data_IF_128571179938
#
_entry.id   IF_128571179938
#
_cell.length_a   1.000
_cell.length_b   1.000
_cell.length_c   1.000
_cell.angle_alpha   90.00
_cell.angle_beta   90.00
_cell.angle_gamma   90.00
#
_symmetry.space_group_name_H-M   'P 1'
#
loop_
_entity.id
_entity.type
_entity.pdbx_description
1 polymer ?
#
# COMPACT_ATOMS: atom_id res chain seq x y z
N UNK A 1 -28.70 -88.24 7.49
CA UNK A 1 -28.28 -87.69 6.01
C UNK A 1 -28.33 -85.94 6.43
N UNK A 2 -27.68 -85.30 7.25
CA UNK A 2 -28.28 -83.88 7.86
C UNK A 2 -27.01 -83.11 6.59
N UNK A 3 -27.54 -82.34 5.76
CA UNK A 3 -27.48 -81.09 4.81
C UNK A 3 -26.64 -79.97 5.26
N UNK A 4 -25.15 -79.68 5.52
CA UNK A 4 -25.02 -78.11 6.27
C UNK A 4 -25.04 -77.63 4.81
N UNK A 5 -25.50 -76.31 5.10
CA UNK A 5 -25.49 -74.60 4.03
C UNK A 5 -24.24 -73.90 4.61
N UNK A 6 -23.56 -73.91 3.89
CA UNK A 6 -22.32 -72.53 4.35
C UNK A 6 -22.74 -71.38 3.80
N UNK A 7 -23.34 -70.44 4.30
CA UNK A 7 -23.42 -69.09 3.41
C UNK A 7 -22.35 -68.30 3.84
N UNK A 8 -21.63 -68.22 3.10
CA UNK A 8 -20.83 -67.08 3.33
C UNK A 8 -21.05 -65.88 2.73
N UNK A 9 -21.26 -65.11 4.06
CA UNK A 9 -21.52 -63.48 3.82
C UNK A 9 -20.24 -62.55 3.78
N UNK A 10 -20.07 -62.56 2.28
CA UNK A 10 -19.07 -61.46 2.43
C UNK A 10 -19.69 -60.24 2.75
N UNK A 11 -18.92 -59.51 3.51
CA UNK A 11 -19.07 -58.21 3.65
C UNK A 11 -17.97 -57.01 3.02
N UNK A 12 -18.83 -55.96 2.26
CA UNK A 12 -18.51 -55.21 1.44
C UNK A 12 -18.73 -53.97 2.36
N UNK A 13 -17.23 -53.73 2.94
CA UNK A 13 -17.06 -52.56 3.53
C UNK A 13 -17.25 -50.99 2.31
N UNK A 14 -17.98 -50.51 2.26
CA UNK A 14 -17.59 -49.14 1.07
C UNK A 14 -16.71 -48.39 1.77
N UNK A 15 -15.60 -47.96 0.83
CA UNK A 15 -14.27 -47.43 1.42
C UNK A 15 -14.78 -46.18 0.92
N UNK A 16 -15.45 -45.63 2.06
CA UNK A 16 -15.74 -44.19 1.68
C UNK A 16 -14.59 -42.79 1.60
N UNK A 17 -14.22 -43.22 0.29
CA UNK A 17 -12.90 -41.98 -0.09
C UNK A 17 -13.96 -40.80 -0.21
N UNK A 18 -13.79 -39.81 0.87
CA UNK A 18 -13.73 -38.44 1.27
C UNK A 18 -12.24 -37.98 0.36
N UNK A 19 -12.91 -38.03 -1.20
CA UNK A 19 -12.82 -36.93 -2.05
C UNK A 19 -12.68 -35.25 -1.06
N UNK A 20 -11.59 -35.44 -0.45
CA UNK A 20 -11.30 -33.78 0.26
C UNK A 20 -11.24 -32.76 -1.15
N UNK A 21 -12.14 -32.82 -2.20
CA UNK A 21 -12.41 -31.47 -2.81
C UNK A 21 -12.12 -29.86 -2.16
N UNK A 22 -10.65 -29.97 -1.82
CA UNK A 22 -10.28 -28.61 -1.95
C UNK A 22 -9.91 -28.03 -2.95
N UNK A 23 -11.53 -27.21 -3.22
CA UNK A 23 -12.06 -26.18 -4.37
C UNK A 23 -10.47 -25.16 -4.19
N UNK A 24 -10.07 -25.23 -5.20
CA UNK A 24 -9.23 -24.14 -4.89
C UNK A 24 -9.90 -22.32 -4.81
N UNK A 25 -8.99 -21.56 -4.23
CA UNK A 25 -9.23 -20.11 -4.22
C UNK A 25 -10.31 -19.90 -5.83
N UNK A 26 -11.50 -19.04 -5.61
CA UNK A 26 -12.38 -18.44 -6.45
C UNK A 26 -11.47 -17.74 -6.79
N UNK A 27 -11.27 -17.83 -8.17
CA UNK A 27 -11.32 -16.43 -9.51
C UNK A 27 -12.01 -15.39 -8.96
N UNK A 28 -11.77 -14.30 -9.31
CA UNK A 28 -12.65 -13.06 -9.23
C UNK A 28 -12.38 -12.24 -7.85
N UNK A 29 -13.77 -11.33 -7.76
CA UNK A 29 -13.47 -9.84 -6.85
C UNK A 29 -13.88 -10.50 -5.21
N UNK A 30 -13.14 -9.93 -4.50
CA UNK A 30 -13.12 -10.16 -3.28
C UNK A 30 -12.94 -8.65 -2.12
N UNK A 31 -14.06 -8.84 -1.51
CA UNK A 31 -14.17 -7.53 -0.52
C UNK A 31 -12.69 -8.26 0.87
N UNK A 32 -11.85 -7.87 1.01
CA UNK A 32 -11.06 -7.69 2.03
C UNK A 32 -11.43 -7.18 3.21
N UNK A 33 -10.94 -6.87 4.28
CA UNK A 33 -11.17 -6.19 5.83
C UNK A 33 -9.82 -6.36 6.65
N UNK A 34 -9.31 -5.49 6.57
CA UNK A 34 -8.25 -5.46 7.91
C UNK A 34 -9.22 -4.50 9.24
N UNK A 35 -9.03 -5.55 10.73
CA UNK A 35 -9.85 -5.39 11.41
C UNK A 35 -8.72 -4.77 12.04
N UNK A 36 -9.21 -2.98 12.53
CA UNK A 36 -8.05 -2.49 13.19
C UNK A 36 -8.67 -2.31 14.55
N UNK A 37 -7.80 -1.58 15.57
CA UNK A 37 -7.78 -1.51 16.59
C UNK A 37 -8.80 -0.51 17.23
N UNK A 38 -9.69 0.58 15.65
CA UNK A 38 -10.15 1.79 15.40
C UNK A 38 -10.87 1.48 14.71
N UNK A 39 -11.36 0.60 13.96
CA UNK A 39 -12.69 0.46 13.04
C UNK A 39 -11.93 -0.83 11.99
N UNK A 40 -12.91 -0.74 11.37
CA UNK A 40 -12.67 -2.02 9.64
C UNK A 40 -12.43 -0.63 8.67
N UNK A 41 -11.04 -1.48 8.25
CA UNK A 41 -10.51 -0.62 6.99
C UNK A 41 -10.70 -2.32 5.54
N UNK A 42 -11.67 -2.05 5.07
CA UNK A 42 -11.98 -2.79 3.93
C UNK A 42 -11.37 -2.28 2.47
N UNK A 43 -11.38 -2.93 2.13
CA UNK A 43 -10.39 -3.17 0.67
C UNK A 43 -11.42 -4.36 -0.54
N UNK A 44 -10.86 -3.65 -2.16
CA UNK A 44 -11.11 -4.65 -2.83
C UNK A 44 -9.98 -5.09 -3.18
N UNK A 45 -10.08 -6.46 -3.71
CA UNK A 45 -9.29 -7.11 -4.63
C UNK A 45 -9.59 -8.48 -5.79
N UNK A 46 -9.04 -8.67 -6.73
CA UNK A 46 -8.92 -9.32 -7.33
C UNK A 46 -8.11 -10.72 -7.65
N UNK A 47 -8.78 -11.88 -7.35
CA UNK A 47 -7.81 -12.90 -7.67
C UNK A 47 -7.87 -13.55 -9.07
N UNK A 48 -7.05 -13.96 -9.51
CA UNK A 48 -6.33 -13.93 -11.15
C UNK A 48 -5.45 -15.50 -11.42
N UNK A 49 -6.22 -15.68 -12.71
CA UNK A 49 -4.71 -16.61 -12.98
C UNK A 49 -3.47 -16.06 -13.93
N UNK A 50 -2.42 -16.68 -13.82
CA UNK A 50 -1.25 -16.14 -14.29
C UNK A 50 -0.40 -17.92 -14.84
N UNK A 51 -0.99 -18.28 -15.95
CA UNK A 51 -1.05 -19.24 -16.62
C UNK A 51 -1.66 -20.43 -15.21
N UNK A 52 -0.71 -21.41 -14.30
CA UNK A 52 -1.25 -22.22 -13.25
C UNK A 52 -1.15 -21.71 -11.72
N UNK A 53 -0.39 -20.50 -11.73
CA UNK A 53 -0.59 -19.65 -11.09
C UNK A 53 -1.55 -18.81 -10.46
N UNK A 54 -2.30 -18.40 -9.49
CA UNK A 54 -3.15 -17.87 -8.61
C UNK A 54 -2.03 -16.42 -7.94
N UNK A 55 -2.70 -15.30 -8.43
CA UNK A 55 -2.11 -13.67 -8.73
C UNK A 55 -3.24 -12.77 -7.82
N UNK A 56 -2.86 -12.09 -7.39
CA UNK A 56 -3.94 -11.20 -6.70
C UNK A 56 -3.92 -9.76 -7.51
N UNK A 57 -4.33 -9.07 -7.65
CA UNK A 57 -4.68 -7.65 -7.35
C UNK A 57 -5.32 -6.85 -6.58
N UNK A 58 -4.67 -5.96 -6.12
CA UNK A 58 -5.18 -5.02 -5.19
C UNK A 58 -5.63 -3.33 -5.80
N UNK A 59 -7.30 -3.58 -5.25
CA UNK A 59 -7.50 -2.22 -6.15
C UNK A 59 -8.22 -0.82 -4.93
N UNK A 60 -7.23 0.48 -5.52
CA UNK A 60 -7.38 1.08 -4.35
C UNK A 60 -8.14 2.57 -5.58
N UNK A 61 -9.23 2.61 -5.83
CA UNK A 61 -9.53 3.52 -7.10
C UNK A 61 -9.33 3.24 -8.08
N UNK A 62 -8.19 4.22 -8.78
CA UNK A 62 -7.57 4.07 -10.37
C UNK A 62 -6.40 3.03 -10.12
N UNK A 63 -5.83 2.84 -8.32
CA UNK A 63 -4.80 2.08 -8.82
C UNK A 63 -4.71 0.68 -8.57
N UNK A 64 -4.16 0.24 -9.45
CA UNK A 64 -4.02 -1.67 -9.49
C UNK A 64 -2.69 -2.16 -8.85
N UNK A 65 -2.61 -2.64 -7.90
CA UNK A 65 -1.36 -3.39 -6.88
C UNK A 65 -1.37 -4.72 -7.32
N UNK A 66 -0.55 -4.93 -8.42
CA UNK A 66 -0.30 -6.70 -8.85
C UNK A 66 1.10 -7.46 -8.20
N UNK A 67 0.29 -8.41 -7.40
CA UNK A 67 0.88 -9.32 -6.24
C UNK A 67 0.92 -10.56 -6.61
N UNK A 68 2.42 -11.37 -6.84
CA UNK A 68 2.37 -12.09 -7.39
C UNK A 68 2.81 -13.68 -6.81
N UNK A 69 3.43 -12.84 -5.83
CA UNK A 69 3.98 -14.00 -4.92
C UNK A 69 2.86 -14.20 -3.72
N UNK A 70 2.05 -15.67 -4.63
CA UNK A 70 1.31 -16.31 -3.34
C UNK A 70 1.11 -17.98 -3.39
N UNK A 71 1.58 -18.33 -2.31
CA UNK A 71 1.92 -19.49 -1.96
C UNK A 71 0.71 -20.32 -1.36
N UNK A 72 0.26 -21.11 -2.01
CA UNK A 72 -0.72 -22.00 -1.44
C UNK A 72 -0.28 -23.06 -0.86
N UNK A 73 -0.54 -23.88 0.31
CA UNK A 73 -0.67 -24.90 0.80
C UNK A 73 -1.69 -25.66 1.34
N UNK A 74 -2.01 -26.60 1.00
CA UNK A 74 -3.45 -26.90 1.57
C UNK A 74 -4.60 -26.10 1.95
N UNK A 75 -5.26 -25.92 2.77
CA UNK A 75 -6.12 -24.77 3.41
C UNK A 75 -5.87 -23.70 3.70
N UNK A 76 -4.36 -23.52 3.34
CA UNK A 76 -3.56 -22.21 3.92
C UNK A 76 -2.78 -21.31 2.52
N UNK A 77 -2.83 -19.86 2.70
CA UNK A 77 -2.54 -19.31 1.65
C UNK A 77 -1.52 -18.24 2.16
N UNK A 78 -0.29 -17.99 1.38
CA UNK A 78 0.33 -16.48 2.05
C UNK A 78 0.56 -16.12 0.98
N UNK A 79 0.54 -14.67 1.25
CA UNK A 79 0.35 -13.49 -0.24
C UNK A 79 1.56 -12.38 -0.02
N UNK A 80 2.63 -12.69 -0.22
CA UNK A 80 3.62 -11.29 -0.16
C UNK A 80 3.76 -10.50 -0.74
N UNK A 81 3.84 -8.95 -0.36
CA UNK A 81 3.42 -7.97 -0.99
C UNK A 81 5.06 -7.50 -1.79
N UNK A 82 4.78 -6.88 -2.94
CA UNK A 82 5.71 -7.10 -4.06
C UNK A 82 7.10 -6.23 -3.42
N UNK A 83 6.91 -5.56 -2.99
CA UNK A 83 8.13 -3.91 -2.46
C UNK A 83 8.15 -3.96 -1.12
N UNK A 84 7.03 -4.21 -0.85
CA UNK A 84 7.20 -4.18 0.93
C UNK A 84 7.22 -4.96 1.86
N UNK A 85 8.26 -5.06 2.71
CA UNK A 85 7.93 -6.37 3.50
C UNK A 85 6.98 -6.21 4.25
N UNK A 86 6.09 -7.06 3.67
CA UNK A 86 4.67 -7.52 4.28
C UNK A 86 3.79 -8.62 3.99
N UNK A 87 2.88 -9.27 4.47
CA UNK A 87 2.53 -10.61 3.99
C UNK A 87 1.04 -11.10 4.91
N UNK A 88 0.45 -11.59 3.60
CA UNK A 88 -0.85 -11.91 4.61
C UNK A 88 -0.76 -13.39 4.56
N UNK A 89 -1.21 -14.42 5.90
CA UNK A 89 -0.51 -15.86 5.98
C UNK A 89 -2.64 -16.16 6.46
N UNK A 90 -2.99 -16.35 6.13
CA UNK A 90 -4.49 -17.25 6.06
C UNK A 90 -5.03 -18.18 5.50
N UNK A 91 -5.98 -19.33 6.20
CA UNK A 91 -6.62 -20.06 6.05
C UNK A 91 -8.21 -19.70 4.66
N UNK A 92 -8.12 -20.34 3.83
CA UNK A 92 -9.44 -19.92 2.32
C UNK A 92 -10.30 -21.27 2.78
N UNK A 93 -11.54 -20.92 1.93
CA UNK A 93 -12.39 -21.75 1.29
C UNK A 93 -12.25 -20.97 0.08
N UNK A 94 -13.66 -21.43 -0.85
CA UNK A 94 -13.52 -21.11 -1.89
C UNK A 94 -14.44 -19.50 -1.92
N UNK A 95 -15.29 -19.51 -0.72
CA UNK A 95 -15.70 -18.06 -0.68
C UNK A 95 -15.32 -17.36 0.22
N UNK A 96 -14.09 -17.48 1.55
CA UNK A 96 -13.72 -16.61 2.52
C UNK A 96 -12.25 -16.97 2.67
N UNK A 97 -11.37 -15.74 2.69
CA UNK A 97 -10.37 -16.29 3.82
C UNK A 97 -10.15 -15.46 4.77
N UNK A 98 -9.65 -15.75 5.91
CA UNK A 98 -9.63 -15.32 7.17
C UNK A 98 -7.62 -15.89 7.75
N UNK A 99 -7.18 -14.80 8.70
CA UNK A 99 -6.34 -14.92 9.17
C UNK A 99 -5.42 -13.39 9.21
N UNK A 100 -4.21 -13.53 9.22
CA UNK A 100 -3.75 -12.39 9.44
C UNK A 100 -2.68 -11.34 8.23
N UNK A 101 -2.42 -9.87 8.48
CA UNK A 101 -2.22 -9.02 7.62
C UNK A 101 -0.51 -9.09 8.90
N UNK A 102 0.06 -8.90 8.38
CA UNK A 102 2.02 -8.96 8.82
C UNK A 102 2.89 -7.75 8.23
N UNK A 103 3.23 -6.81 8.75
CA UNK A 103 3.93 -5.85 8.43
C UNK A 103 5.31 -5.92 8.67
N UNK A 104 6.31 -6.63 8.54
CA UNK A 104 8.14 -7.03 9.38
C UNK A 104 8.59 -6.00 9.86
N UNK A 105 8.41 -4.63 8.47
CA UNK A 105 9.24 -3.63 9.10
C UNK A 105 8.82 -2.81 9.93
N UNK A 106 7.69 -3.48 10.88
CA UNK A 106 7.53 -2.61 11.82
C UNK A 106 7.46 -3.30 13.15
N UNK A 107 8.24 -2.66 14.72
CA UNK A 107 8.13 -3.58 15.81
C UNK A 107 7.03 -3.77 16.81
N UNK A 108 6.01 -2.55 16.36
CA UNK A 108 5.11 -2.79 17.22
C UNK A 108 3.64 -2.80 16.70
N UNK A 109 2.49 -3.42 17.14
CA UNK A 109 1.21 -3.22 16.10
C UNK A 109 1.59 -3.76 14.64
N UNK A 110 2.33 -4.46 14.43
CA UNK A 110 2.97 -5.19 13.02
C UNK A 110 1.29 -6.19 12.91
N UNK A 111 0.56 -6.91 13.18
CA UNK A 111 0.07 -7.92 12.82
C UNK A 111 -1.56 -7.57 13.03
N UNK A 112 -2.37 -7.33 11.86
CA UNK A 112 -3.89 -6.73 11.97
C UNK A 112 -4.53 -8.11 11.31
N UNK A 113 -5.37 -8.44 12.04
CA UNK A 113 -6.61 -9.61 12.18
C UNK A 113 -7.28 -9.37 9.97
N UNK A 114 -7.47 -10.10 9.60
CA UNK A 114 -7.70 -10.48 8.43
C UNK A 114 -8.93 -10.97 8.00
N UNK A 115 -9.58 -10.80 6.93
CA UNK A 115 -11.37 -11.25 6.42
C UNK A 115 -11.37 -10.86 5.23
N UNK A 116 -11.76 -12.09 4.27
CA UNK A 116 -12.40 -11.92 3.03
C UNK A 116 -13.31 -12.38 2.68
N UNK A 117 -14.56 -12.03 1.60
CA UNK A 117 -15.56 -12.68 1.30
C UNK A 117 -15.58 -12.53 -0.10
N UNK A 118 -15.87 -13.77 -0.80
CA UNK A 118 -15.56 -13.58 -2.01
C UNK A 118 -17.01 -13.19 -3.31
N UNK A 119 -17.36 -12.52 -4.35
CA UNK A 119 -17.98 -12.14 -4.85
C UNK A 119 -19.01 -10.67 -4.44
N UNK A 120 -18.31 -9.58 -3.40
CA UNK A 120 -18.86 -9.12 -2.73
C UNK A 120 -17.91 -7.36 -3.50
N UNK A 121 -18.36 -6.56 -4.14
CA UNK A 121 -17.75 -5.65 -5.30
C UNK A 121 -17.94 -4.48 -4.04
N UNK A 122 -18.77 -4.36 -3.27
CA UNK A 122 -19.38 -3.16 -2.11
C UNK A 122 -17.26 -2.59 -1.14
N UNK A 123 -17.05 -1.50 -1.21
CA UNK A 123 -16.02 -1.44 -0.54
C UNK A 123 -16.55 -1.08 1.27
N UNK A 124 -17.21 -0.24 1.47
CA UNK A 124 -17.79 -0.12 2.84
C UNK A 124 -18.93 -0.44 2.99
N UNK A 125 -20.67 -0.33 2.62
CA UNK A 125 -21.27 -0.73 2.50
C UNK A 125 -22.84 -1.36 1.11
N UNK A 126 -23.44 -1.60 1.17
CA UNK A 126 -24.40 -1.89 0.26
C UNK A 126 -25.60 -1.07 0.06
N UNK A 127 -25.57 -0.05 1.48
CA UNK A 127 -26.67 0.88 1.34
C UNK A 127 -26.18 2.26 0.38
N UNK A 128 -27.36 3.08 0.12
CA UNK A 128 -27.01 3.63 -0.99
C UNK A 128 -28.04 4.95 -0.47
N UNK A 129 -27.87 5.58 1.14
CA UNK A 129 -28.23 6.93 1.51
C UNK A 129 -28.01 7.87 0.35
N UNK A 130 -28.85 8.70 0.13
CA UNK A 130 -28.54 9.89 -0.83
C UNK A 130 -27.51 11.16 0.04
N UNK A 131 -26.69 11.14 -0.62
CA UNK A 131 -25.36 12.36 -0.25
C UNK A 131 -26.26 13.37 0.59
N UNK A 132 -25.49 14.19 1.61
CA UNK A 132 -26.67 15.41 2.07
C UNK A 132 -25.86 16.58 1.49
N UNK A 133 -24.53 16.53 0.92
CA UNK A 133 -24.06 17.23 -0.43
C UNK A 133 -23.21 16.66 -1.65
N UNK A 134 -22.94 17.61 -2.11
CA UNK A 134 -21.71 16.85 -3.39
C UNK A 134 -20.25 17.49 -2.85
N UNK A 135 -19.37 16.55 -2.32
CA UNK A 135 -17.87 17.14 -1.57
C UNK A 135 -17.05 17.60 -2.66
N UNK A 136 -16.93 17.19 -4.25
CA UNK A 136 -16.24 17.78 -5.37
C UNK A 136 -15.25 19.20 -5.11
N UNK A 137 -14.07 18.48 -5.36
CA UNK A 137 -13.07 19.73 -5.26
C UNK A 137 -12.04 19.58 -3.83
N UNK A 138 -12.05 20.95 -4.04
CA UNK A 138 -10.45 21.39 -3.29
C UNK A 138 -10.88 21.92 -2.42
N UNK A 139 -10.17 21.04 -0.96
CA UNK A 139 -10.03 21.44 0.47
C UNK A 139 -9.04 22.11 1.13
N UNK A 140 -9.10 23.00 1.98
CA UNK A 140 -8.25 23.02 2.87
C UNK A 140 -8.47 22.11 3.87
N UNK A 141 -7.66 21.59 4.68
CA UNK A 141 -7.32 20.00 5.94
C UNK A 141 -6.27 20.78 6.80
N UNK A 142 -6.60 20.68 7.67
CA UNK A 142 -5.85 20.78 8.97
C UNK A 142 -6.06 19.34 9.29
N UNK A 143 -4.90 18.81 9.56
CA UNK A 143 -4.42 17.69 10.58
C UNK A 143 -4.56 17.82 12.27
N UNK A 144 -4.70 17.23 13.31
CA UNK A 144 -4.61 17.52 14.62
C UNK A 144 -4.70 19.00 14.79
N UNK A 145 -5.79 20.05 14.64
CA UNK A 145 -5.86 21.17 14.18
C UNK A 145 -5.87 21.73 16.07
N UNK A 146 -4.94 22.66 15.94
CA UNK A 146 -4.59 23.61 17.68
C UNK A 146 -3.50 22.29 18.63
N UNK A 147 -3.09 21.61 18.07
CA UNK A 147 -1.82 21.02 18.48
C UNK A 147 -0.91 21.32 18.10
N UNK A 148 0.23 20.73 18.79
CA UNK A 148 1.75 21.08 18.06
C UNK A 148 1.76 20.22 16.83
N UNK A 149 1.50 19.41 16.63
CA UNK A 149 1.34 17.89 15.31
C UNK A 149 0.71 18.93 14.19
N UNK A 150 -0.02 19.74 14.59
CA UNK A 150 -0.69 20.29 13.62
C UNK A 150 -0.39 20.81 12.20
N UNK A 151 -0.85 19.75 11.12
CA UNK A 151 -0.21 20.45 9.78
C UNK A 151 -1.48 20.30 8.88
N UNK A 152 -1.18 21.22 7.56
CA UNK A 152 -2.22 21.85 6.92
C UNK A 152 -2.06 20.18 5.55
N UNK A 153 -3.03 20.31 4.78
CA UNK A 153 -3.10 19.54 3.23
C UNK A 153 -4.18 19.50 2.61
N UNK A 154 -3.75 19.93 1.79
CA UNK A 154 -4.86 19.58 0.38
C UNK A 154 -6.41 18.48 0.49
N UNK A 155 -7.08 18.73 0.61
CA UNK A 155 -8.26 17.14 -0.08
C UNK A 155 -8.47 17.67 -1.32
N UNK A 156 -8.28 16.70 -2.15
CA UNK A 156 -8.82 16.86 -3.54
C UNK A 156 -10.03 15.37 -3.77
N UNK A 157 -11.43 15.80 -3.69
CA UNK A 157 -11.90 14.85 -3.68
C UNK A 157 -13.08 15.35 -4.94
N UNK A 158 -13.37 13.73 -5.89
CA UNK A 158 -13.95 13.37 -6.88
C UNK A 158 -15.50 12.97 -6.46
N UNK A 159 -16.56 12.95 -6.63
CA UNK A 159 -18.02 12.17 -6.14
C UNK A 159 -18.88 11.84 -7.36
N UNK A 160 -19.32 10.77 -7.49
CA UNK A 160 -20.28 10.70 -8.54
C UNK A 160 -21.46 9.91 -7.30
N UNK A 161 -22.40 10.67 -7.24
CA UNK A 161 -23.63 10.18 -6.78
C UNK A 161 -22.62 9.38 -4.89
N UNK A 162 -22.94 8.63 -4.51
CA UNK A 162 -22.52 8.06 -3.34
C UNK A 162 -20.81 7.57 -3.54
N UNK A 163 -20.38 7.45 -4.56
CA UNK A 163 -19.00 6.84 -4.65
C UNK A 163 -18.47 7.98 -4.71
N UNK A 164 -17.10 7.96 -4.03
CA UNK A 164 -16.06 8.68 -3.85
C UNK A 164 -14.82 8.53 -4.07
N UNK A 165 -13.75 9.12 -4.58
CA UNK A 165 -12.51 8.89 -4.80
C UNK A 165 -11.72 10.15 -4.44
N UNK A 166 -10.49 9.91 -3.62
CA UNK A 166 -9.57 11.61 -3.61
C UNK A 166 -8.34 11.15 -2.94
N UNK A 167 -7.72 11.93 -2.46
CA UNK A 167 -6.54 11.71 -1.82
C UNK A 167 -6.35 13.53 -0.97
N UNK A 168 -5.18 12.88 0.13
CA UNK A 168 -4.98 14.12 0.90
C UNK A 168 -3.56 14.68 -0.02
N UNK A 169 -3.33 15.72 -0.41
CA UNK A 169 -2.14 16.14 -0.47
C UNK A 169 -0.95 17.30 0.49
N UNK A 170 0.32 16.52 1.01
CA UNK A 170 0.97 17.02 1.85
C UNK A 170 2.35 17.43 1.35
N UNK A 171 3.21 18.13 2.15
CA UNK A 171 4.29 18.73 1.53
C UNK A 171 5.37 18.01 1.89
N UNK A 172 4.57 16.19 1.96
CA UNK A 172 5.78 14.80 2.02
C UNK A 172 5.46 14.14 1.28
N UNK A 173 4.15 14.35 0.21
CA UNK A 173 3.76 13.13 -0.80
C UNK A 173 2.35 13.81 -0.66
N UNK A 174 1.58 12.50 -0.58
CA UNK A 174 0.28 12.20 -0.57
C UNK A 174 -0.06 10.73 -0.11
N UNK A 175 -1.93 10.54 0.55
CA UNK A 175 -2.37 9.71 0.95
C UNK A 175 -3.00 8.58 0.21
N UNK A 176 -2.14 8.91 -1.32
CA UNK A 176 -2.35 7.41 -2.24
C UNK A 176 -4.00 7.82 -2.98
N UNK A 177 -4.28 6.73 -3.64
CA UNK A 177 -5.76 6.73 -4.40
C UNK A 177 -6.64 5.95 -3.38
N UNK A 178 -7.39 6.98 -2.35
CA UNK A 178 -8.23 6.91 -1.56
C UNK A 178 -9.62 6.38 -2.58
N UNK A 179 -10.36 5.03 -2.07
CA UNK A 179 -11.90 5.05 -2.50
C UNK A 179 -12.80 4.74 -1.84
N UNK A 180 -14.15 5.19 -2.12
CA UNK A 180 -14.98 5.05 -1.07
C UNK A 180 -16.32 5.40 -1.40
N UNK A 181 -16.62 6.12 0.01
CA UNK A 181 -18.55 6.44 -0.38
C UNK A 181 -18.97 7.61 0.47
N UNK A 182 -19.75 8.61 0.17
CA UNK A 182 -20.31 9.71 0.86
C UNK A 182 -22.11 8.73 0.90
N UNK A 183 -22.65 8.41 2.91
CA UNK A 183 -24.01 8.10 2.89
C UNK A 183 -24.54 8.78 3.50
N UNK A 184 -25.98 9.93 3.41
CA UNK A 184 -26.20 10.82 4.07
C UNK A 184 -24.83 11.87 4.20
N UNK A 185 -25.12 12.23 5.35
CA UNK A 185 -23.85 13.29 6.42
C UNK A 185 -22.53 12.50 6.47
N UNK A 186 -22.45 10.98 6.17
CA UNK A 186 -21.21 10.44 6.63
C UNK A 186 -19.80 10.13 5.14
N UNK A 187 -18.62 10.39 5.12
CA UNK A 187 -17.51 9.94 4.25
C UNK A 187 -16.93 8.77 5.18
N UNK A 188 -16.48 8.12 3.80
CA UNK A 188 -15.86 6.67 4.22
C UNK A 188 -15.01 6.79 3.31
N UNK A 189 -13.34 6.50 3.40
CA UNK A 189 -12.52 6.53 2.64
C UNK A 189 -11.72 5.19 2.85
N UNK A 190 -10.86 4.37 2.23
CA UNK A 190 -9.72 3.85 2.36
C UNK A 190 -8.94 3.71 1.07
N UNK A 191 -7.65 2.97 1.68
CA UNK A 191 -6.37 2.37 0.61
C UNK A 191 -5.76 1.48 1.44
N UNK A 192 -5.11 0.73 0.64
CA UNK A 192 -4.28 -0.29 1.37
C UNK A 192 -3.06 -0.76 0.07
N UNK A 193 -2.12 -0.27 0.69
CA UNK A 193 -0.76 -0.82 -0.34
C UNK A 193 0.14 -1.72 -0.52
N UNK A 194 -0.15 -2.54 1.14
CA UNK A 194 1.00 -3.29 1.69
C UNK A 194 2.29 -2.53 2.15
N UNK A 195 2.31 -1.24 2.42
CA UNK A 195 3.04 -0.39 2.99
C UNK A 195 2.04 0.65 4.02
N UNK A 196 1.05 0.97 3.64
CA UNK A 196 -0.48 1.80 4.14
C UNK A 196 -1.67 0.96 4.43
N UNK A 197 -2.23 1.21 5.46
CA UNK A 197 -3.75 0.88 5.64
C UNK A 197 -4.03 2.63 6.33
N UNK A 198 -4.84 3.08 5.40
CA UNK A 198 -5.43 4.50 5.19
C UNK A 198 -6.80 3.97 5.66
N UNK A 199 -7.25 4.97 6.69
CA UNK A 199 -8.59 4.39 7.10
C UNK A 199 -9.12 6.39 6.84
N UNK A 200 -9.68 6.68 6.67
CA UNK A 200 -10.63 8.25 6.45
C UNK A 200 -12.02 8.19 7.28
N UNK A 201 -12.32 8.73 7.92
CA UNK A 201 -14.15 8.71 8.44
C UNK A 201 -14.21 9.98 8.86
N UNK A 202 -15.18 10.62 7.69
CA UNK A 202 -15.72 11.92 8.67
C UNK A 202 -17.19 12.27 8.16
N UNK A 203 -17.73 13.49 8.72
CA UNK A 203 -18.97 14.07 9.06
C UNK A 203 -19.75 15.68 8.02
N UNK A 204 -20.48 15.53 7.35
CA UNK A 204 -20.59 17.04 6.71
C UNK A 204 -21.45 17.71 7.61
N UNK A 205 -21.00 19.06 8.16
CA UNK A 205 -21.50 19.81 9.04
C UNK A 205 -22.90 20.54 7.99
N UNK A 206 -23.81 21.09 8.36
CA UNK A 206 -24.37 22.10 8.13
C UNK A 206 -24.38 22.71 7.09
N UNK A 207 -23.47 23.59 7.75
CA UNK A 207 -22.46 24.87 7.03
C UNK A 207 -21.67 24.32 5.72
N UNK A 208 -21.25 23.07 5.49
CA UNK A 208 -20.39 22.52 4.65
C UNK A 208 -18.96 22.33 5.17
N UNK A 209 -18.59 21.95 7.06
CA UNK A 209 -17.61 21.57 7.28
C UNK A 209 -17.43 20.28 7.31
N UNK A 210 -16.17 19.58 6.94
CA UNK A 210 -16.14 18.14 7.43
C UNK A 210 -15.11 17.95 8.15
N UNK A 211 -15.56 17.14 9.21
CA UNK A 211 -14.60 16.78 10.45
C UNK A 211 -14.70 14.94 11.03
N UNK A 212 -13.20 14.81 10.83
CA UNK A 212 -13.10 13.41 10.94
C UNK A 212 -11.77 12.80 11.79
N UNK A 213 -11.94 11.52 11.54
CA UNK A 213 -10.76 10.89 11.78
C UNK A 213 -9.67 10.15 10.82
N UNK A 214 -8.50 10.67 10.93
CA UNK A 214 -7.53 9.47 9.65
C UNK A 214 -7.18 8.69 10.73
N UNK A 215 -6.89 7.01 10.55
CA UNK A 215 -5.86 6.26 10.73
C UNK A 215 -5.26 5.50 10.12
N UNK A 216 -4.20 5.42 10.78
CA UNK A 216 -2.78 4.56 9.81
C UNK A 216 -2.60 3.20 10.47
N UNK A 217 -3.37 1.71 9.77
CA UNK A 217 -3.39 0.80 10.74
C UNK A 217 -3.63 0.89 12.40
N UNK A 218 -2.52 0.24 13.13
CA UNK A 218 -2.72 0.28 14.46
C UNK A 218 -1.99 0.94 15.71
N UNK A 219 -1.23 2.17 14.45
CA UNK A 219 -0.11 2.53 14.75
C UNK A 219 -0.25 4.24 15.11
N UNK A 220 -0.93 4.56 14.38
CA UNK A 220 -1.46 6.53 14.24
C UNK A 220 -2.96 6.53 13.97
N UNK A 221 -3.17 7.67 14.40
CA UNK A 221 -4.57 8.18 14.70
C UNK A 221 -4.55 9.65 14.82
N UNK A 222 -5.19 10.28 13.91
CA UNK A 222 -5.70 11.68 14.35
C UNK A 222 -6.92 12.26 13.85
N UNK A 223 -6.78 13.22 14.20
CA UNK A 223 -8.57 14.00 13.54
C UNK A 223 -7.76 14.66 12.59
N UNK A 224 -8.72 15.29 11.90
CA UNK A 224 -8.96 16.15 10.89
C UNK A 224 -10.12 17.12 9.91
N UNK A 225 -9.95 18.27 9.94
CA UNK A 225 -10.76 19.12 9.47
C UNK A 225 -10.92 19.45 7.91
N UNK A 226 -11.79 20.05 7.54
CA UNK A 226 -11.93 20.46 6.32
C UNK A 226 -12.67 22.08 5.95
N UNK A 227 -12.44 22.59 5.02
CA UNK A 227 -13.00 23.70 4.45
C UNK A 227 -12.69 23.73 2.93
N UNK A 228 -13.90 23.98 2.39
CA UNK A 228 -13.68 23.85 0.98
C UNK A 228 -12.96 25.22 0.33
N UNK A 229 -11.98 24.79 -0.40
CA UNK A 229 -11.05 26.25 -0.69
C UNK A 229 -10.51 26.06 -1.71
N UNK A 230 -10.91 26.31 -2.96
CA UNK A 230 -10.29 25.98 -4.16
C UNK A 230 -9.49 26.68 -4.75
N UNK A 231 -8.66 27.91 -3.88
CA UNK A 231 -7.69 28.60 -3.83
C UNK A 231 -6.73 28.07 -2.86
N UNK A 232 -6.74 27.10 -2.30
CA UNK A 232 -5.82 27.01 -1.60
C UNK A 232 -4.73 25.90 -1.79
N UNK A 233 -3.37 26.35 -1.43
CA UNK A 233 -1.94 25.59 -2.45
C UNK A 233 -1.18 25.44 -0.64
N UNK A 234 -0.28 24.07 -1.33
CA UNK A 234 0.62 23.74 -0.05
C UNK A 234 1.78 24.82 -0.48
N UNK A 235 2.91 25.12 0.25
CA UNK A 235 3.64 25.78 0.31
C UNK A 235 4.61 25.48 -0.80
N UNK A 236 5.12 26.30 -1.76
CA UNK A 236 5.75 25.88 -2.22
C UNK A 236 7.43 25.23 -2.48
N UNK A 237 7.43 24.21 -2.62
CA UNK A 237 8.66 22.74 -2.95
C UNK A 237 9.83 23.56 -2.72
N UNK A 238 9.77 24.61 -3.27
CA UNK A 238 11.40 25.20 -3.94
C UNK A 238 11.70 25.92 -2.53
N UNK A 239 10.67 26.67 -1.89
CA UNK A 239 11.17 27.17 -0.60
C UNK A 239 11.17 26.24 0.70
N UNK A 240 10.85 24.85 0.52
CA UNK A 240 10.90 23.82 1.93
C UNK A 240 12.09 23.72 1.93
N UNK A 241 13.23 22.74 0.99
CA UNK A 241 14.53 22.79 1.23
C UNK A 241 15.38 23.34 0.14
N UNK A 242 16.23 23.78 0.94
CA UNK A 242 17.46 24.89 1.08
C UNK A 242 18.88 24.61 1.19
N UNK A 243 20.13 25.26 0.91
CA UNK A 243 21.31 24.90 1.34
C UNK A 243 21.54 25.64 2.67
N UNK A 244 22.05 25.26 3.48
CA UNK A 244 22.07 25.42 4.87
C UNK A 244 23.24 27.04 4.72
N UNK A 245 23.32 28.04 5.59
CA UNK A 245 24.40 29.01 5.04
C UNK A 245 25.38 28.41 5.21
N UNK A 246 26.62 29.01 4.27
CA UNK A 246 27.81 28.80 4.32
C UNK A 246 27.89 27.70 3.13
N UNK A 247 27.38 27.11 2.85
CA UNK A 247 27.37 25.78 1.84
C UNK A 247 26.94 26.69 0.70
N UNK A 248 27.26 26.36 -0.49
CA UNK A 248 27.23 26.41 -1.74
C UNK A 248 26.94 25.64 -2.93
N UNK A 249 27.38 24.67 -2.36
CA UNK A 249 26.74 23.16 -3.38
C UNK A 249 26.21 21.89 -2.09
N UNK A 250 25.29 21.04 -2.73
CA UNK A 250 25.21 19.78 -2.23
C UNK A 250 26.55 18.77 -2.24
N UNK A 251 26.68 18.07 -1.19
CA UNK A 251 27.24 17.08 -1.24
C UNK A 251 26.77 15.61 -0.62
N UNK A 252 27.41 14.88 -1.30
CA UNK A 252 27.04 13.35 -0.27
C UNK A 252 28.28 12.10 -0.56
N UNK A 253 28.52 11.66 0.52
CA UNK A 253 29.59 9.86 0.47
C UNK A 253 28.97 8.99 1.19
N UNK A 254 28.41 8.02 0.56
CA UNK A 254 27.66 6.86 0.62
C UNK A 254 28.02 5.55 0.94
N UNK A 255 27.97 4.37 0.94
CA UNK A 255 27.74 2.89 0.57
C UNK A 255 27.00 2.59 -0.46
N UNK A 256 27.25 2.15 -2.10
CA UNK A 256 26.57 1.08 -2.55
C UNK A 256 26.11 -0.11 -1.93
N UNK A 257 25.17 -0.88 -2.43
CA UNK A 257 24.61 -1.98 -2.10
C UNK A 257 25.95 -2.91 -1.83
N UNK A 258 27.20 -3.19 -2.15
CA UNK A 258 28.59 -3.07 -2.57
C UNK A 258 28.90 -3.20 -1.11
N UNK A 259 28.86 -1.93 -0.55
CA UNK A 259 29.54 -1.73 0.96
C UNK A 259 30.65 -0.34 0.24
N UNK A 260 30.98 -0.34 -1.43
CA UNK A 260 31.79 0.55 -1.55
C UNK A 260 31.41 2.17 -1.68
N UNK A 261 32.35 3.33 -1.33
CA UNK A 261 31.80 4.59 -0.59
C UNK A 261 31.86 4.96 -2.41
N UNK A 262 30.78 5.73 -2.51
CA UNK A 262 30.33 6.38 -3.83
C UNK A 262 30.17 8.37 -3.29
N UNK A 263 30.61 9.14 -4.42
CA UNK A 263 30.47 10.89 -3.82
C UNK A 263 30.04 11.63 -4.75
N UNK A 264 29.60 12.50 -4.91
CA UNK A 264 29.00 13.15 -6.03
C UNK A 264 30.39 13.70 -6.46
N UNK A 265 31.52 13.67 -5.83
CA UNK A 265 32.77 14.04 -6.39
C UNK A 265 33.85 13.52 -7.49
N UNK A 266 32.66 12.43 -7.37
CA UNK A 266 33.43 10.60 -8.30
C UNK A 266 33.64 11.04 -9.59
N UNK A 267 34.85 11.13 -10.60
CA UNK A 267 34.63 11.44 -12.12
C UNK A 267 33.64 11.04 -12.65
N UNK A 268 32.24 9.87 -12.49
CA UNK A 268 31.56 9.53 -12.99
C UNK A 268 30.39 10.77 -13.06
N UNK A 269 30.33 11.54 -11.96
CA UNK A 269 29.14 12.33 -12.31
C UNK A 269 29.99 13.91 -12.68
N UNK A 270 31.31 13.93 -12.92
CA UNK A 270 31.58 15.09 -13.58
C UNK A 270 31.01 15.72 -14.65
N UNK A 271 30.93 17.10 -14.83
CA UNK A 271 30.39 17.42 -16.88
C UNK A 271 29.06 16.80 -16.86
N UNK A 272 28.22 15.81 -15.80
CA UNK A 272 27.06 15.75 -16.08
C UNK A 272 25.76 16.07 -15.11
N UNK A 273 24.55 15.91 -15.82
CA UNK A 273 23.58 16.50 -14.90
C UNK A 273 23.28 15.11 -14.30
N UNK A 274 22.80 15.77 -12.89
CA UNK A 274 22.81 14.53 -11.65
C UNK A 274 21.38 15.25 -11.04
N UNK A 275 20.80 14.26 -11.30
CA UNK A 275 19.48 13.53 -10.41
C UNK A 275 19.73 12.77 -9.09
N UNK A 276 19.82 13.44 -7.58
CA UNK A 276 19.41 13.23 -6.73
C UNK A 276 18.03 12.33 -6.11
N UNK A 277 18.11 11.97 -5.96
CA UNK A 277 16.52 10.81 -5.59
C UNK A 277 17.13 10.77 -3.84
N UNK A 278 16.23 10.81 -3.07
CA UNK A 278 15.96 10.95 -1.90
C UNK A 278 14.77 10.07 -1.66
N UNK A 279 15.29 8.73 -1.18
CA UNK A 279 14.32 7.73 -1.35
C UNK A 279 14.08 7.18 0.24
N UNK A 280 13.37 5.95 0.47
CA UNK A 280 13.29 4.59 0.76
C UNK A 280 12.43 3.89 0.49
N UNK A 281 13.06 2.43 0.52
CA UNK A 281 12.28 1.22 0.14
C UNK A 281 10.69 1.04 0.60
N UNK A 282 10.38 1.69 1.63
CA UNK A 282 9.39 1.60 2.29
C UNK A 282 8.52 2.97 1.88
N UNK A 283 8.69 3.86 1.42
CA UNK A 283 7.67 4.47 0.65
C UNK A 283 7.63 4.58 -0.65
N UNK A 284 5.82 4.41 -0.83
CA UNK A 284 5.43 4.18 -1.91
C UNK A 284 5.36 5.30 -2.88
N UNK A 285 5.11 6.92 -2.19
CA UNK A 285 5.62 7.81 -3.07
C UNK A 285 6.83 8.38 -3.53
N UNK A 286 7.87 7.34 -3.28
CA UNK A 286 9.35 7.17 -4.07
C UNK A 286 8.98 6.16 -4.60
N UNK A 287 8.22 4.85 -4.72
CA UNK A 287 7.99 4.41 -6.37
C UNK A 287 7.42 4.57 -7.42
N UNK A 288 6.87 5.44 -7.06
CA UNK A 288 5.60 6.23 -8.12
C UNK A 288 7.15 7.13 -8.86
N UNK A 289 7.83 8.08 -8.43
CA UNK A 289 8.84 8.52 -8.80
C UNK A 289 10.17 7.76 -9.15
N UNK A 290 10.42 6.12 -8.77
CA UNK A 290 11.45 5.23 -9.17
C UNK A 290 10.82 4.68 -10.63
N UNK A 291 9.49 4.47 -10.64
CA UNK A 291 8.62 4.25 -11.53
C UNK A 291 9.08 4.87 -13.26
N UNK A 292 9.33 6.38 -12.78
CA UNK A 292 9.40 7.27 -13.70
C UNK A 292 10.83 7.64 -13.94
N UNK A 293 11.53 7.36 -12.79
CA UNK A 293 12.96 7.82 -12.82
C UNK A 293 13.88 6.35 -13.74
N UNK A 294 13.37 5.39 -13.27
CA UNK A 294 13.86 4.36 -13.76
C UNK A 294 14.14 4.37 -15.52
N UNK A 295 12.86 4.38 -16.60
CA UNK A 295 12.90 4.19 -17.73
C UNK A 295 13.54 5.93 -18.53
N UNK A 296 13.42 6.51 -17.24
CA UNK A 296 13.88 8.29 -17.86
C UNK A 296 15.35 8.45 -18.15
N UNK A 297 16.05 7.91 -16.98
CA UNK A 297 17.47 7.24 -16.48
C UNK A 297 17.86 6.66 -18.13
N UNK A 298 17.43 5.16 -18.72
CA UNK A 298 17.77 4.48 -19.43
C UNK A 298 17.86 5.15 -20.46
N UNK A 299 16.58 6.03 -21.12
CA UNK A 299 16.56 7.14 -22.42
C UNK A 299 17.79 7.92 -22.04
N UNK A 300 18.40 8.38 -21.22
CA UNK A 300 18.96 9.91 -21.09
C UNK A 300 20.53 9.50 -20.43
N UNK A 301 20.44 8.35 -19.85
CA UNK A 301 22.27 8.12 -19.89
C UNK A 301 23.44 8.68 -20.69
N UNK A 302 23.25 7.77 -21.76
CA UNK A 302 24.18 8.17 -23.05
C UNK A 302 24.36 9.81 -23.52
N UNK A 303 23.48 10.40 -22.99
CA UNK A 303 23.67 11.88 -22.90
C UNK A 303 24.01 13.19 -21.77
N UNK A 304 24.56 12.38 -20.94
CA UNK A 304 25.36 12.76 -19.48
C UNK A 304 24.25 12.96 -18.73
N UNK A 305 23.34 12.04 -18.61
CA UNK A 305 22.61 12.18 -17.24
C UNK A 305 22.73 11.16 -16.64
N UNK A 306 22.89 11.59 -14.77
CA UNK A 306 23.29 10.20 -13.75
C UNK A 306 21.98 10.61 -13.32
N UNK A 307 21.66 9.80 -12.78
CA UNK A 307 20.75 9.31 -11.36
C UNK A 307 21.22 8.75 -10.50
N UNK A 308 21.24 9.05 -9.13
CA UNK A 308 21.92 8.45 -7.92
C UNK A 308 20.63 8.66 -6.51
N UNK A 309 20.03 7.49 -6.16
CA UNK A 309 19.45 7.19 -5.38
C UNK A 309 20.31 7.35 -4.02
N UNK A 310 19.69 8.19 -2.88
CA UNK A 310 20.06 7.75 -1.36
C UNK A 310 18.82 7.58 -0.50
N UNK A 311 19.00 6.57 -0.32
CA UNK A 311 18.26 5.65 0.63
C UNK A 311 18.06 5.58 2.06
N UNK A 312 17.11 6.34 2.89
CA UNK A 312 17.15 6.43 3.85
C UNK A 312 16.35 4.98 4.70
N UNK A 313 16.54 3.81 5.15
CA UNK A 313 16.11 2.74 5.34
C UNK A 313 15.34 2.63 6.47
N UNK A 314 14.62 1.57 7.50
CA UNK A 314 14.35 1.09 8.47
C UNK A 314 15.20 0.71 9.60
N UNK A 315 16.36 0.18 8.55
CA UNK A 315 17.05 -0.91 9.37
C UNK A 315 18.29 0.13 9.49
N UNK A 316 18.69 0.41 10.34
CA UNK A 316 20.35 1.06 10.06
C UNK A 316 21.25 0.04 9.91
N UNK A 317 21.07 -1.61 9.34
CA UNK A 317 22.09 -2.57 8.86
C UNK A 317 22.01 -2.58 7.35
N UNK A 318 23.03 -1.86 6.88
CA UNK A 318 23.07 -2.39 5.07
C UNK A 318 22.50 -3.63 4.67
N UNK A 319 22.91 -4.86 5.29
CA UNK A 319 23.05 -6.21 4.92
C UNK A 319 21.22 -6.51 4.66
N UNK A 320 20.19 -5.99 5.96
CA UNK A 320 19.06 -5.90 6.07
C UNK A 320 18.21 -5.10 5.35
N UNK A 321 18.70 -3.79 4.75
CA UNK A 321 18.30 -2.63 4.06
C UNK A 321 18.07 -3.09 2.70
N UNK A 322 19.59 -3.37 2.08
CA UNK A 322 19.77 -4.21 0.71
C UNK A 322 18.58 -5.57 0.37
N UNK A 323 17.85 -6.22 0.88
CA UNK A 323 16.89 -7.07 0.68
C UNK A 323 16.03 -6.43 0.26
N UNK A 324 15.41 -4.99 0.61
CA UNK A 324 14.15 -4.67 0.33
C UNK A 324 14.37 -3.53 -1.30
N UNK A 325 15.86 -3.31 -0.79
CA UNK A 325 16.55 -2.54 -2.08
C UNK A 325 16.79 -3.16 -3.20
N UNK A 326 17.15 -4.33 -3.04
CA UNK A 326 17.48 -5.47 -4.16
C UNK A 326 15.79 -5.58 -4.46
N UNK A 327 14.68 -5.84 -4.18
CA UNK A 327 13.15 -5.91 -4.56
C UNK A 327 13.14 -4.99 -5.54
N UNK A 328 13.00 -3.53 -4.67
CA UNK A 328 12.56 -2.60 -5.06
C UNK A 328 13.28 -2.27 -6.61
N UNK A 329 14.51 -2.72 -6.65
CA UNK A 329 16.00 -2.56 -8.11
C UNK A 329 14.87 -3.30 -9.03
N UNK A 330 15.03 -4.88 -8.84
CA UNK A 330 14.71 -5.61 -9.94
C UNK A 330 13.14 -5.59 -9.67
N UNK A 331 12.09 -4.74 -9.21
CA UNK A 331 10.50 -4.25 -9.72
C UNK A 331 10.42 -3.30 -10.60
N UNK A 332 11.43 -2.59 -10.42
CA UNK A 332 11.10 -1.57 -11.68
C UNK A 332 12.35 -1.18 -12.47
N UNK A 333 13.72 -2.24 -12.59
CA UNK A 333 14.60 -2.09 -13.52
C UNK A 333 15.57 -1.28 -13.49
N UNK A 334 15.54 -0.78 -12.31
CA UNK A 334 16.82 0.03 -11.65
C UNK A 334 18.27 0.16 -12.26
N UNK A 335 18.47 0.75 -13.42
CA UNK A 335 19.99 0.50 -13.80
C UNK A 335 21.11 1.73 -13.30
N UNK A 336 20.01 2.35 -12.52
CA UNK A 336 21.13 3.53 -11.72
C UNK A 336 21.57 2.93 -10.39
N UNK A 337 22.47 4.45 -9.41
CA UNK A 337 23.01 3.57 -8.08
C UNK A 337 22.31 4.07 -7.18
N UNK A 338 22.35 2.80 -6.40
CA UNK A 338 21.27 3.14 -5.53
C UNK A 338 22.57 3.02 -3.93
N UNK A 339 22.34 4.37 -3.03
CA UNK A 339 23.41 3.95 -2.05
C UNK A 339 22.61 3.75 -0.57
N UNK A 340 22.83 3.57 0.41
CA UNK A 340 22.45 3.12 1.79
C UNK A 340 22.78 4.70 2.60
N UNK A 341 22.25 5.54 2.49
CA UNK A 341 22.21 6.89 3.11
C UNK A 341 22.23 7.04 4.35
N UNK A 342 21.70 5.65 5.16
CA UNK A 342 21.67 5.32 6.74
C UNK A 342 19.93 4.90 7.17
N UNK A 343 19.66 4.87 8.47
CA UNK A 343 18.40 5.06 8.44
C UNK A 343 17.63 6.09 8.64
N UNK A 344 16.43 5.69 8.51
CA UNK A 344 14.78 7.22 8.19
C UNK A 344 15.16 7.27 9.80
N UNK A 345 15.17 8.30 10.43
CA UNK A 345 14.79 9.21 11.77
C UNK A 345 14.75 8.43 12.65
#
# INVERSE_FOLDING_TARGET
MILFIHILLSWFSPLSTLASANAGISIGTWRGVLMMKNGELPFTFETKLSGEKVILDIINGEEHILVEEVTITGDSVIIRMPVFDSEFRLKYTPQMMSGNYINHSRKTDNIIPFKAEFNKSHRFTEEKITPVANITGRWEVDFSKGTADSSKAVGAFHQKGNELKGTFLTVSGDYRYLDGTVQGNKIFLSAFDGAHAFLFTATIASDGLLSGMYYSGNHWKEPWVAKQNPSFQLPDPYTLTYLKPGYDRFDFNFPDLSGKMVSLSDERFKNKAVIVQIMGSWCPNCMDETAFFAPLYDHYKSLGLEIVALAYERSPELEKAKVSLDRLKQRYNINYTILFAGPVG
#
